data_IF_890238038963
#
_entry.id   IF_890238038963
#
_cell.length_a   1.000
_cell.length_b   1.000
_cell.length_c   1.000
_cell.angle_alpha   90.00
_cell.angle_beta   90.00
_cell.angle_gamma   90.00
#
_symmetry.space_group_name_H-M   'P 1'
#
loop_
_entity.id
_entity.type
_entity.pdbx_description
1 polymer ?
#
# COMPACT_ATOMS: atom_id res chain seq x y z
N UNK A 1 -5.19 48.60 -36.06
CA UNK A 1 -5.43 47.11 -36.50
C UNK A 1 -3.60 46.62 -35.32
N UNK A 2 -4.35 45.99 -34.19
CA UNK A 2 -3.28 45.45 -33.21
C UNK A 2 -3.95 44.12 -32.46
N UNK A 3 -3.25 43.13 -33.46
CA UNK A 3 -4.19 41.88 -33.29
C UNK A 3 -2.79 41.29 -31.45
N UNK A 4 -3.92 41.47 -30.75
CA UNK A 4 -3.34 40.62 -29.30
C UNK A 4 -3.21 39.36 -29.22
N UNK A 5 -2.22 39.17 -28.52
CA UNK A 5 -1.81 37.32 -28.59
C UNK A 5 -2.10 36.73 -27.32
N UNK A 6 -3.08 35.89 -27.83
CA UNK A 6 -3.71 34.99 -26.11
C UNK A 6 -2.69 34.01 -26.39
N UNK A 7 -2.91 33.79 -24.92
CA UNK A 7 -1.55 32.82 -23.92
C UNK A 7 -1.68 31.33 -24.67
N UNK A 8 -1.01 30.40 -25.53
CA UNK A 8 -0.85 29.03 -25.60
C UNK A 8 -0.64 28.37 -24.49
N UNK A 9 -2.52 27.31 -24.39
CA UNK A 9 -1.90 26.67 -22.88
C UNK A 9 -1.31 25.59 -23.43
N UNK A 10 -0.44 24.56 -22.40
CA UNK A 10 0.36 23.41 -22.39
C UNK A 10 -0.08 22.44 -22.50
N UNK A 11 0.09 21.67 -24.01
CA UNK A 11 0.15 20.35 -24.12
C UNK A 11 0.26 19.37 -22.89
N UNK A 12 -0.21 18.86 -22.20
CA UNK A 12 -0.16 17.46 -21.46
C UNK A 12 0.12 16.48 -22.24
N UNK A 13 1.52 16.25 -22.03
CA UNK A 13 1.96 15.10 -23.07
C UNK A 13 1.52 13.70 -22.29
N UNK A 14 0.94 13.24 -22.68
CA UNK A 14 0.15 11.84 -22.25
C UNK A 14 1.23 11.24 -21.98
N UNK A 15 1.59 10.78 -21.21
CA UNK A 15 2.71 9.44 -20.80
C UNK A 15 1.63 8.19 -21.23
N UNK A 16 2.35 7.67 -22.49
CA UNK A 16 1.88 6.33 -22.24
C UNK A 16 2.27 5.51 -21.59
N UNK A 17 1.36 4.72 -20.97
CA UNK A 17 1.96 3.49 -20.05
C UNK A 17 3.08 2.75 -20.66
N UNK A 18 4.27 2.82 -20.45
CA UNK A 18 5.44 1.56 -21.00
C UNK A 18 4.66 0.27 -20.11
N UNK A 19 4.45 -0.76 -21.48
CA UNK A 19 3.80 -1.99 -21.37
C UNK A 19 5.12 -2.98 -20.83
N UNK A 20 5.62 -3.87 -19.90
CA UNK A 20 6.30 -4.38 -19.47
C UNK A 20 5.76 -5.30 -20.08
N UNK A 21 6.69 -5.66 -21.24
CA UNK A 21 6.47 -7.49 -21.87
C UNK A 21 7.24 -8.01 -20.46
N UNK A 22 5.92 -8.83 -20.14
CA UNK A 22 6.63 -10.30 -19.23
C UNK A 22 7.34 -11.56 -19.88
N UNK A 23 8.49 -11.60 -19.62
CA UNK A 23 9.76 -12.57 -20.26
C UNK A 23 9.37 -13.60 -19.37
N UNK A 24 8.57 -14.70 -20.73
CA UNK A 24 8.24 -15.86 -20.50
C UNK A 24 8.99 -16.50 -19.21
N UNK A 25 8.33 -16.98 -18.30
CA UNK A 25 9.07 -17.54 -17.21
C UNK A 25 9.70 -18.81 -17.58
N UNK A 26 10.75 -18.88 -17.35
CA UNK A 26 11.74 -20.54 -17.87
C UNK A 26 10.81 -21.61 -17.55
N UNK A 27 10.88 -22.44 -18.50
CA UNK A 27 10.61 -23.99 -18.69
C UNK A 27 10.62 -24.35 -17.11
N UNK A 28 9.56 -25.16 -16.44
CA UNK A 28 9.86 -25.77 -15.52
C UNK A 28 10.98 -26.93 -15.27
N UNK A 29 11.75 -26.65 -13.95
CA UNK A 29 13.43 -27.90 -14.69
C UNK A 29 12.57 -29.13 -14.85
N UNK A 30 12.52 -30.13 -15.77
CA UNK A 30 12.18 -31.41 -15.23
C UNK A 30 13.43 -31.92 -14.16
N UNK A 31 12.71 -32.73 -13.50
CA UNK A 31 13.41 -33.32 -12.30
C UNK A 31 13.93 -34.39 -12.94
N UNK A 32 15.53 -34.41 -12.14
CA UNK A 32 17.05 -35.88 -12.43
C UNK A 32 15.75 -36.72 -11.91
N UNK A 33 16.58 -37.95 -12.30
CA UNK A 33 16.36 -39.22 -11.77
C UNK A 33 17.73 -38.70 -10.19
N UNK A 34 17.11 -39.20 -8.87
CA UNK A 34 17.69 -38.74 -7.87
C UNK A 34 19.60 -39.16 -7.01
N UNK A 35 20.04 -39.46 -8.08
CA UNK A 35 21.43 -40.84 -7.59
C UNK A 35 22.48 -39.73 -7.62
N UNK A 36 21.99 -38.12 -8.50
CA UNK A 36 23.65 -37.31 -8.80
C UNK A 36 23.35 -35.84 -8.03
N UNK A 37 24.86 -35.39 -7.39
CA UNK A 37 24.63 -34.11 -6.85
C UNK A 37 24.72 -33.08 -8.08
N UNK A 38 24.34 -31.71 -7.69
CA UNK A 38 24.33 -30.85 -8.69
C UNK A 38 25.92 -29.91 -8.71
N UNK A 39 26.19 -29.93 -9.48
CA UNK A 39 27.10 -29.52 -9.98
C UNK A 39 26.99 -27.90 -9.68
N UNK A 40 28.67 -26.81 -9.06
CA UNK A 40 28.48 -25.49 -9.18
C UNK A 40 29.53 -25.31 -10.03
N UNK A 41 29.29 -24.12 -10.83
CA UNK A 41 30.33 -22.88 -11.36
C UNK A 41 32.08 -23.20 -11.12
N UNK A 42 31.78 -23.13 -9.76
CA UNK A 42 33.31 -23.21 -9.08
C UNK A 42 33.65 -24.59 -8.95
N UNK A 43 33.24 -25.70 -9.55
CA UNK A 43 33.92 -26.83 -9.53
C UNK A 43 34.97 -27.13 -10.65
N UNK A 44 35.16 -26.20 -11.33
CA UNK A 44 35.51 -26.23 -12.94
C UNK A 44 36.79 -26.67 -12.90
N UNK A 45 37.80 -27.14 -12.20
CA UNK A 45 39.25 -27.94 -11.89
C UNK A 45 38.94 -29.24 -12.10
N UNK A 46 37.93 -29.77 -10.52
CA UNK A 46 37.65 -30.65 -10.41
C UNK A 46 36.96 -31.84 -11.61
N UNK A 47 36.14 -30.94 -12.42
CA UNK A 47 35.56 -31.65 -13.19
C UNK A 47 36.33 -31.48 -14.33
N UNK A 48 37.07 -30.62 -14.28
CA UNK A 48 38.14 -30.22 -15.64
C UNK A 48 38.10 -31.70 -16.77
N UNK A 49 38.66 -33.02 -15.98
CA UNK A 49 39.04 -34.13 -16.92
C UNK A 49 37.47 -34.47 -17.31
N UNK A 50 36.40 -34.95 -16.18
CA UNK A 50 35.25 -34.89 -17.19
C UNK A 50 34.41 -33.98 -18.08
N UNK A 51 34.97 -33.02 -18.33
CA UNK A 51 34.34 -31.89 -19.15
C UNK A 51 35.02 -31.87 -20.20
N UNK A 52 36.74 -32.17 -20.26
CA UNK A 52 37.55 -32.87 -21.34
C UNK A 52 36.34 -33.77 -22.25
N UNK A 53 36.73 -34.88 -21.50
CA UNK A 53 35.88 -36.10 -22.50
C UNK A 53 34.72 -35.87 -22.69
N UNK A 54 33.92 -34.61 -21.99
CA UNK A 54 32.31 -34.38 -22.43
C UNK A 54 32.49 -33.11 -23.81
N UNK A 55 34.08 -32.31 -24.05
CA UNK A 55 34.38 -31.85 -25.19
C UNK A 55 34.92 -32.11 -26.14
N UNK A 56 35.47 -33.28 -25.96
CA UNK A 56 36.00 -34.27 -26.61
C UNK A 56 35.04 -34.96 -28.00
N UNK A 57 33.95 -35.64 -27.15
CA UNK A 57 33.06 -36.33 -27.59
C UNK A 57 31.94 -35.54 -28.55
N UNK A 58 31.39 -34.74 -27.79
CA UNK A 58 30.48 -33.46 -28.25
C UNK A 58 30.86 -32.45 -29.06
N UNK A 59 31.74 -32.07 -29.34
CA UNK A 59 32.19 -30.75 -29.85
C UNK A 59 33.48 -30.81 -30.54
N UNK A 60 34.09 -32.35 -30.33
CA UNK A 60 35.33 -32.51 -31.25
C UNK A 60 36.15 -30.94 -30.70
N UNK A 61 36.42 -30.82 -30.02
CA UNK A 61 37.20 -29.49 -29.64
C UNK A 61 38.51 -30.20 -27.92
N UNK A 62 39.35 -29.61 -28.25
CA UNK A 62 40.08 -30.36 -27.18
C UNK A 62 40.28 -28.51 -26.40
N UNK A 63 40.56 -29.36 -25.10
CA UNK A 63 40.58 -28.42 -24.08
C UNK A 63 41.73 -27.61 -23.76
N UNK A 64 42.79 -28.54 -24.28
CA UNK A 64 44.35 -27.77 -24.10
C UNK A 64 44.54 -26.70 -25.34
N UNK A 65 43.46 -26.87 -26.25
CA UNK A 65 43.24 -25.50 -27.31
C UNK A 65 42.92 -24.31 -27.21
N UNK A 66 41.73 -24.67 -25.80
CA UNK A 66 40.51 -23.82 -25.69
C UNK A 66 41.33 -22.85 -24.53
N UNK A 67 40.94 -21.64 -24.77
CA UNK A 67 41.74 -20.63 -23.69
C UNK A 67 40.97 -20.55 -21.93
N UNK A 68 41.34 -20.89 -20.62
CA UNK A 68 40.51 -21.19 -19.61
C UNK A 68 38.98 -20.09 -19.47
N UNK A 69 38.96 -18.58 -20.18
CA UNK A 69 37.72 -18.52 -20.50
C UNK A 69 36.58 -18.61 -21.17
N UNK A 70 37.12 -19.06 -22.34
CA UNK A 70 36.16 -20.26 -22.97
C UNK A 70 35.68 -21.35 -23.10
N UNK A 71 36.67 -22.10 -22.10
CA UNK A 71 36.70 -23.49 -21.42
C UNK A 71 35.80 -23.07 -20.34
N UNK A 72 35.64 -22.21 -19.27
CA UNK A 72 34.76 -21.90 -18.24
C UNK A 72 33.26 -21.35 -19.35
N UNK A 73 33.03 -20.36 -19.81
CA UNK A 73 31.90 -19.81 -21.00
C UNK A 73 31.54 -21.54 -20.91
N UNK A 74 31.81 -22.62 -21.91
CA UNK A 74 31.56 -23.80 -22.40
C UNK A 74 31.14 -24.73 -20.54
N UNK A 75 31.85 -24.77 -19.76
CA UNK A 75 31.79 -25.02 -18.10
C UNK A 75 30.66 -24.49 -17.79
N UNK A 76 29.99 -23.63 -17.98
CA UNK A 76 29.02 -22.69 -17.06
C UNK A 76 27.50 -23.23 -18.10
N UNK A 77 28.00 -23.90 -19.59
CA UNK A 77 27.04 -24.45 -19.92
C UNK A 77 26.71 -25.54 -19.92
N UNK A 78 27.83 -26.28 -19.78
CA UNK A 78 27.70 -28.11 -19.27
C UNK A 78 27.00 -27.98 -17.92
N UNK A 79 27.43 -27.08 -17.00
CA UNK A 79 26.73 -26.93 -15.35
C UNK A 79 25.22 -26.73 -15.29
N UNK A 80 24.83 -25.81 -16.39
CA UNK A 80 23.34 -25.95 -16.66
C UNK A 80 22.56 -27.16 -17.56
N UNK A 81 23.36 -27.78 -18.23
CA UNK A 81 22.79 -28.91 -18.63
C UNK A 81 22.43 -29.58 -17.92
N UNK A 82 23.92 -30.03 -17.25
CA UNK A 82 24.24 -31.33 -16.13
C UNK A 82 22.91 -31.12 -14.81
N UNK A 83 22.84 -29.48 -14.26
CA UNK A 83 21.91 -29.42 -13.20
C UNK A 83 20.22 -29.29 -13.82
N UNK A 84 20.25 -29.87 -15.39
CA UNK A 84 19.07 -30.19 -15.97
C UNK A 84 18.59 -31.66 -16.18
N UNK A 85 19.83 -32.52 -15.70
CA UNK A 85 19.43 -33.89 -16.06
C UNK A 85 19.69 -34.15 -17.52
N UNK A 86 20.21 -32.91 -18.77
CA UNK A 86 20.01 -33.25 -19.51
C UNK A 86 20.92 -33.97 -20.40
N UNK A 87 22.29 -34.42 -19.56
CA UNK A 87 23.40 -35.09 -20.16
C UNK A 87 23.30 -36.86 -20.00
N UNK A 88 24.15 -37.40 -20.80
CA UNK A 88 23.57 -38.68 -20.92
C UNK A 88 24.25 -39.59 -19.95
N UNK A 89 23.81 -41.12 -19.28
CA UNK A 89 23.51 -41.21 -18.47
C UNK A 89 25.00 -41.77 -18.14
N UNK A 90 25.84 -42.11 -18.74
CA UNK A 90 27.31 -42.51 -18.70
C UNK A 90 28.84 -41.43 -18.71
N UNK A 91 28.23 -40.12 -18.41
CA UNK A 91 28.82 -39.50 -17.65
C UNK A 91 28.53 -38.85 -16.14
N UNK A 92 27.13 -39.19 -16.13
CA UNK A 92 26.76 -39.35 -14.50
C UNK A 92 27.52 -40.52 -13.29
N UNK A 93 27.26 -41.78 -14.16
CA UNK A 93 27.91 -42.29 -13.39
C UNK A 93 29.64 -42.78 -13.50
N UNK A 94 30.44 -41.72 -14.56
CA UNK A 94 31.51 -41.53 -14.84
C UNK A 94 31.95 -40.08 -13.45
N UNK A 95 30.79 -39.83 -12.46
CA UNK A 95 31.23 -38.89 -11.79
C UNK A 95 32.12 -39.32 -10.54
N UNK A 96 32.86 -39.01 -10.28
CA UNK A 96 33.54 -39.36 -8.63
C UNK A 96 33.04 -39.87 -7.53
N UNK A 97 32.68 -40.96 -7.22
CA UNK A 97 32.13 -41.73 -6.08
C UNK A 97 32.37 -40.78 -4.90
N UNK A 98 33.43 -40.69 -4.76
CA UNK A 98 34.08 -40.15 -3.73
C UNK A 98 34.05 -38.87 -3.19
N UNK A 99 32.89 -37.92 -3.52
CA UNK A 99 32.57 -36.78 -3.10
C UNK A 99 31.35 -37.27 -1.71
N UNK A 100 31.21 -36.80 -1.17
CA UNK A 100 30.55 -36.90 -0.17
C UNK A 100 29.12 -36.21 -0.81
N UNK A 101 27.91 -36.96 -0.49
CA UNK A 101 26.83 -36.44 -1.41
C UNK A 101 26.41 -35.22 -0.61
N UNK A 102 26.33 -34.32 -1.09
CA UNK A 102 25.91 -32.94 -1.00
C UNK A 102 24.66 -32.38 -0.53
N UNK A 103 24.31 -33.32 0.04
CA UNK A 103 22.80 -33.66 0.88
C UNK A 103 23.72 -32.69 1.91
N UNK A 104 21.88 -31.17 2.14
CA UNK A 104 22.15 -30.16 2.73
C UNK A 104 22.89 -29.11 2.96
N UNK A 105 23.44 -29.06 1.97
CA UNK A 105 23.94 -27.17 1.83
C UNK A 105 22.25 -26.74 2.03
N UNK A 106 21.50 -26.46 2.64
CA UNK A 106 20.65 -25.27 2.41
C UNK A 106 20.85 -24.30 1.96
N UNK A 107 20.20 -23.68 0.87
CA UNK A 107 20.16 -22.68 0.09
C UNK A 107 20.45 -21.50 1.44
N UNK A 108 21.20 -21.45 1.89
CA UNK A 108 21.64 -20.16 3.00
C UNK A 108 22.01 -18.90 1.95
N UNK A 109 21.07 -18.54 1.69
CA UNK A 109 21.32 -17.01 1.24
C UNK A 109 22.81 -16.53 1.20
N UNK A 110 23.23 -16.63 0.32
CA UNK A 110 24.12 -15.97 0.41
C UNK A 110 23.85 -14.42 0.71
N UNK A 111 24.71 -13.93 2.36
CA UNK A 111 24.33 -12.93 3.00
C UNK A 111 24.64 -11.72 2.20
N UNK A 112 23.46 -10.88 1.37
CA UNK A 112 23.99 -9.64 0.77
C UNK A 112 24.67 -8.80 1.59
N UNK A 113 25.40 -8.76 1.87
CA UNK A 113 26.02 -7.11 2.65
C UNK A 113 25.38 -6.21 1.86
N UNK A 114 24.04 -6.06 2.39
CA UNK A 114 23.31 -4.91 1.42
C UNK A 114 22.02 -4.59 2.93
N UNK A 115 21.80 -2.78 2.44
CA UNK A 115 20.54 -3.33 3.95
C UNK A 115 19.66 -4.20 3.95
N UNK A 116 19.19 -4.60 4.85
CA UNK A 116 18.26 -5.57 5.23
C UNK A 116 16.97 -5.38 4.56
N UNK A 117 16.51 -6.22 3.60
CA UNK A 117 14.69 -6.06 3.52
C UNK A 117 13.97 -5.37 4.87
N UNK A 118 13.34 -4.79 3.97
CA UNK A 118 12.29 -3.74 5.20
C UNK A 118 11.40 -5.06 6.40
N UNK A 119 11.44 -5.47 7.22
CA UNK A 119 10.61 -5.97 8.00
C UNK A 119 8.68 -5.88 7.96
N UNK A 120 7.90 -6.52 8.16
CA UNK A 120 6.77 -6.51 8.24
C UNK A 120 6.46 -5.11 8.94
N UNK A 121 6.78 -4.75 10.42
CA UNK A 121 6.45 -3.77 10.74
C UNK A 121 7.16 -2.24 9.99
N UNK A 122 8.19 -2.37 9.62
CA UNK A 122 9.22 -1.05 8.91
C UNK A 122 7.95 -1.04 7.62
N UNK A 123 7.26 -1.69 7.36
CA UNK A 123 6.51 -1.57 6.04
C UNK A 123 5.37 -1.00 6.37
N UNK A 124 4.52 -1.30 7.90
CA UNK A 124 3.50 -0.95 8.10
C UNK A 124 4.06 0.38 8.78
N UNK A 125 4.81 1.13 9.35
CA UNK A 125 5.28 2.29 9.30
C UNK A 125 5.57 2.88 8.58
N UNK A 126 5.56 2.74 7.12
CA UNK A 126 5.89 3.50 6.17
C UNK A 126 4.52 3.55 5.73
N UNK A 127 3.47 2.52 5.34
CA UNK A 127 2.17 2.95 4.91
C UNK A 127 1.93 3.74 5.89
N UNK A 128 1.55 3.81 7.56
CA UNK A 128 1.07 4.89 8.30
C UNK A 128 1.80 5.93 7.86
N UNK A 129 2.90 6.46 7.55
CA UNK A 129 3.52 7.88 7.30
C UNK A 129 2.75 8.12 6.14
N UNK A 130 3.01 7.40 5.36
CA UNK A 130 2.17 7.69 3.66
C UNK A 130 0.54 8.45 4.16
N UNK A 131 -0.10 7.76 4.51
CA UNK A 131 -1.42 8.01 5.20
C UNK A 131 -1.05 9.16 5.71
N UNK A 132 -0.55 9.46 6.88
CA UNK A 132 -0.49 10.92 7.70
C UNK A 132 -0.03 11.84 6.89
N UNK A 133 1.19 11.60 5.52
CA UNK A 133 1.42 12.53 4.72
C UNK A 133 0.11 13.07 3.44
N UNK A 134 -1.18 11.88 3.72
CA UNK A 134 -2.04 12.06 2.55
C UNK A 134 -2.81 13.24 3.13
N UNK A 135 -2.94 12.68 4.55
CA UNK A 135 -4.04 13.64 5.35
C UNK A 135 -3.33 15.08 5.13
N UNK A 136 -2.43 15.07 5.38
CA UNK A 136 -2.11 16.30 5.52
C UNK A 136 -2.33 17.20 4.66
N UNK A 137 -1.94 16.94 3.48
CA UNK A 137 -2.02 17.67 1.57
C UNK A 137 -3.11 17.80 1.99
N UNK A 138 -4.21 17.09 2.18
CA UNK A 138 -5.55 17.05 2.03
C UNK A 138 -5.89 18.59 2.59
N UNK A 139 -5.68 18.59 3.75
CA UNK A 139 -5.69 19.53 5.07
C UNK A 139 -5.17 20.84 4.36
N UNK A 140 -4.60 20.82 3.90
CA UNK A 140 -3.28 21.85 3.53
C UNK A 140 -4.19 22.63 2.30
N UNK A 141 -4.25 21.38 1.28
CA UNK A 141 -5.11 22.01 0.11
C UNK A 141 -6.73 22.60 0.48
N UNK A 142 -7.09 21.87 1.64
CA UNK A 142 -8.55 22.30 2.13
C UNK A 142 -8.27 23.64 2.77
N UNK A 143 -7.26 23.78 3.68
CA UNK A 143 -6.51 25.50 3.69
C UNK A 143 -6.35 26.63 3.08
N UNK A 144 -5.63 26.43 1.98
CA UNK A 144 -5.20 27.03 0.56
C UNK A 144 -6.39 27.65 -0.08
N UNK A 145 -7.47 26.41 -0.15
CA UNK A 145 -8.47 26.72 -0.69
C UNK A 145 -9.80 28.20 0.12
N UNK A 146 -9.42 27.51 1.27
CA UNK A 146 -10.02 28.74 2.13
C UNK A 146 -8.96 30.06 2.36
N UNK A 147 -8.30 30.10 1.98
CA UNK A 147 -7.54 31.05 2.40
C UNK A 147 -7.66 31.91 1.02
N UNK A 148 -7.70 31.19 -0.10
CA UNK A 148 -7.66 31.92 -2.18
C UNK A 148 -9.51 32.85 -1.78
N UNK A 149 -10.30 31.73 -0.99
CA UNK A 149 -11.50 32.62 -0.45
C UNK A 149 -11.88 33.71 0.09
N UNK A 150 -10.81 33.31 0.98
CA UNK A 150 -10.93 34.92 1.75
C UNK A 150 -9.99 36.05 0.93
N UNK A 151 -8.96 36.16 0.55
CA UNK A 151 -8.42 36.33 -0.22
C UNK A 151 -9.54 37.23 -0.92
N UNK A 152 -10.02 36.57 -1.88
CA UNK A 152 -11.18 37.25 -3.25
C UNK A 152 -11.98 37.90 -2.63
N UNK A 153 -12.63 37.45 -1.53
CA UNK A 153 -13.65 38.41 -0.66
C UNK A 153 -13.54 39.91 -0.11
N UNK A 154 -11.71 39.56 0.26
CA UNK A 154 -11.05 40.44 1.15
C UNK A 154 -10.78 41.86 -0.37
N UNK A 155 -10.30 40.94 -1.44
CA UNK A 155 -10.01 41.76 -2.83
C UNK A 155 -11.47 42.52 -2.63
N UNK A 156 -12.21 42.23 -2.75
CA UNK A 156 -14.08 42.22 -3.12
C UNK A 156 -14.59 43.35 -2.84
N UNK A 157 -14.27 43.16 -1.32
CA UNK A 157 -14.54 44.06 -0.31
C UNK A 157 -13.75 45.53 -0.18
N UNK A 158 -12.64 45.13 -0.65
CA UNK A 158 -11.47 46.85 -1.18
C UNK A 158 -12.40 47.79 -2.32
N UNK A 159 -12.45 46.51 -3.25
CA UNK A 159 -13.01 47.27 -4.64
C UNK A 159 -14.93 47.70 -4.10
N UNK A 160 -15.21 47.51 -3.71
CA UNK A 160 -17.05 48.04 -3.34
C UNK A 160 -17.19 47.56 -1.82
N UNK A 161 -17.13 48.22 -1.26
CA UNK A 161 -16.93 48.54 0.18
C UNK A 161 -18.58 48.42 0.58
N UNK A 162 -18.94 47.08 0.75
CA UNK A 162 -20.30 46.52 1.19
C UNK A 162 -20.79 47.64 2.51
N UNK A 163 -22.23 48.04 2.33
CA UNK A 163 -22.99 48.82 3.62
C UNK A 163 -22.62 48.34 4.75
N UNK A 164 -22.09 48.96 5.85
CA UNK A 164 -22.25 48.58 7.30
C UNK A 164 -23.03 47.76 7.47
N UNK A 165 -22.54 46.73 8.46
CA UNK A 165 -23.48 45.26 9.23
C UNK A 165 -24.84 46.42 10.13
N UNK A 166 -25.82 45.42 9.46
CA UNK A 166 -27.06 46.20 10.23
C UNK A 166 -28.12 47.18 9.62
N UNK A 167 -27.40 47.82 8.81
CA UNK A 167 -28.14 48.98 7.92
C UNK A 167 -29.49 48.46 7.66
N UNK A 168 -30.67 49.10 6.94
CA UNK A 168 -31.61 48.79 6.59
C UNK A 168 -30.79 48.45 4.27
N UNK A 169 -29.71 49.24 4.39
CA UNK A 169 -29.26 49.39 3.21
C UNK A 169 -28.67 47.53 2.82
N UNK A 170 -27.77 46.83 3.46
CA UNK A 170 -27.39 45.79 3.21
C UNK A 170 -28.18 44.26 3.51
N UNK A 171 -29.34 44.64 4.34
CA UNK A 171 -30.73 43.78 4.13
C UNK A 171 -31.12 44.20 2.53
N UNK A 172 -31.45 44.99 1.86
CA UNK A 172 -31.38 44.87 0.81
C UNK A 172 -30.72 44.94 -0.29
N UNK A 173 -29.84 44.71 0.05
CA UNK A 173 -28.41 44.33 -1.05
C UNK A 173 -28.26 42.98 -0.57
N UNK A 174 -28.50 42.24 0.29
CA UNK A 174 -28.81 40.26 0.84
C UNK A 174 -29.91 39.55 0.21
N UNK A 175 -31.12 40.71 0.10
CA UNK A 175 -31.97 40.15 -0.39
C UNK A 175 -31.72 40.55 -2.43
N UNK A 176 -30.89 41.22 -3.06
CA UNK A 176 -30.64 40.95 -4.13
C UNK A 176 -29.57 40.64 -4.43
N UNK A 177 -28.66 39.93 -3.31
CA UNK A 177 -27.53 38.71 -3.63
C UNK A 177 -28.07 37.27 -3.66
N UNK A 178 -28.72 37.04 -2.82
CA UNK A 178 -29.77 36.38 -2.94
C UNK A 178 -30.81 36.11 -4.06
N UNK A 179 -31.24 36.98 -4.51
CA UNK A 179 -32.49 37.12 -5.52
C UNK A 179 -31.61 36.36 -6.82
N UNK A 180 -30.73 37.52 -6.69
CA UNK A 180 -29.72 36.98 -8.02
C UNK A 180 -28.63 35.75 -8.21
N UNK A 181 -28.45 35.34 -6.87
CA UNK A 181 -27.81 33.94 -6.86
C UNK A 181 -29.09 32.69 -7.17
N UNK A 182 -30.21 32.59 -6.75
CA UNK A 182 -31.40 32.51 -7.24
C UNK A 182 -31.75 32.38 -8.77
N UNK A 183 -31.92 33.82 -9.00
CA UNK A 183 -31.82 33.93 -10.16
C UNK A 183 -30.52 33.20 -11.37
N UNK A 184 -29.71 32.97 -10.73
CA UNK A 184 -28.30 32.46 -11.44
C UNK A 184 -28.89 30.75 -11.86
N UNK A 185 -29.45 30.34 -10.80
CA UNK A 185 -29.67 28.76 -10.09
C UNK A 185 -30.74 28.59 -11.86
N UNK A 186 -31.50 29.39 -11.56
CA UNK A 186 -32.75 29.51 -12.47
C UNK A 186 -32.56 29.44 -14.06
N UNK A 187 -31.39 30.69 -14.13
CA UNK A 187 -31.16 30.72 -16.08
C UNK A 187 -29.72 30.38 -16.15
N UNK A 188 -28.50 30.18 -15.10
CA UNK A 188 -27.09 29.03 -15.85
C UNK A 188 -27.48 28.07 -16.15
N UNK A 189 -28.19 28.24 -17.52
CA UNK A 189 -27.20 28.24 -19.04
C UNK A 189 -27.50 28.67 -19.77
N UNK A 190 -27.00 29.95 -20.81
CA UNK A 190 -27.67 30.21 -21.94
C UNK A 190 -27.45 28.93 -23.35
N UNK A 191 -26.69 28.01 -23.04
CA UNK A 191 -26.66 27.41 -23.45
C UNK A 191 -26.90 25.87 -22.98
N UNK A 192 -28.21 25.11 -23.39
CA UNK A 192 -28.61 23.89 -22.79
C UNK A 192 -27.75 22.40 -22.89
N UNK A 193 -26.67 22.69 -22.57
CA UNK A 193 -25.91 21.37 -22.15
C UNK A 193 -26.70 20.66 -21.62
N UNK A 194 -27.99 19.34 -21.95
CA UNK A 194 -28.41 18.33 -22.10
C UNK A 194 -27.22 17.22 -21.62
N UNK A 195 -26.68 17.79 -20.00
CA UNK A 195 -26.04 16.67 -19.37
C UNK A 195 -26.72 15.05 -19.35
N UNK A 196 -26.24 14.28 -20.00
CA UNK A 196 -26.66 12.96 -20.06
C UNK A 196 -27.33 12.48 -19.08
N UNK A 197 -28.26 11.74 -18.90
CA UNK A 197 -28.86 11.09 -17.57
C UNK A 197 -28.18 10.31 -16.90
N UNK A 198 -26.91 9.69 -17.07
CA UNK A 198 -25.78 8.96 -16.77
C UNK A 198 -24.98 9.65 -16.11
N UNK A 199 -24.47 10.93 -16.20
CA UNK A 199 -23.86 12.14 -16.01
C UNK A 199 -24.31 12.28 -14.42
N UNK A 200 -25.55 12.79 -14.63
CA UNK A 200 -26.42 13.47 -14.16
C UNK A 200 -26.84 12.43 -12.57
N UNK A 201 -26.96 10.93 -12.81
CA UNK A 201 -27.53 9.89 -11.89
C UNK A 201 -26.52 8.64 -11.90
N UNK A 202 -25.34 8.81 -12.63
CA UNK A 202 -24.47 7.85 -12.11
C UNK A 202 -24.31 6.87 -11.62
N UNK A 203 -24.78 5.58 -12.70
CA UNK A 203 -25.77 4.10 -13.34
C UNK A 203 -25.00 3.23 -12.32
N UNK A 204 -23.74 3.53 -11.40
CA UNK A 204 -23.49 2.09 -10.91
C UNK A 204 -22.87 2.35 -9.27
N UNK A 205 -22.52 3.80 -9.26
CA UNK A 205 -21.95 4.09 -8.29
C UNK A 205 -22.87 4.40 -6.81
N UNK A 206 -23.83 4.33 -6.99
CA UNK A 206 -24.85 5.00 -5.96
C UNK A 206 -25.24 4.76 -4.83
N UNK A 207 -25.32 2.91 -5.10
CA UNK A 207 -25.73 1.90 -4.51
C UNK A 207 -24.89 1.50 -3.81
N UNK A 208 -23.10 1.39 -3.71
CA UNK A 208 -22.10 0.94 -3.92
C UNK A 208 -21.89 2.29 -2.42
N UNK A 209 -22.06 3.29 -2.93
CA UNK A 209 -21.95 4.64 -1.89
C UNK A 209 -22.45 4.49 -1.24
N UNK A 210 -24.47 4.54 -1.33
CA UNK A 210 -25.11 3.84 -0.08
C UNK A 210 -24.47 3.19 0.45
N UNK A 211 -24.36 1.84 0.64
CA UNK A 211 -23.92 0.73 1.26
C UNK A 211 -22.64 0.64 2.24
N UNK A 212 -21.59 1.84 1.51
CA UNK A 212 -20.12 2.38 2.39
C UNK A 212 -20.54 3.14 3.43
N UNK A 213 -22.49 4.16 3.15
CA UNK A 213 -22.33 5.18 4.09
C UNK A 213 -23.32 4.39 5.32
N UNK A 214 -24.04 3.25 4.85
CA UNK A 214 -24.88 2.86 5.92
C UNK A 214 -23.58 1.39 6.45
N UNK A 215 -22.86 1.33 6.07
CA UNK A 215 -21.99 0.75 6.52
C UNK A 215 -21.08 1.45 7.78
N UNK A 216 -20.63 2.69 7.57
CA UNK A 216 -19.68 3.31 8.16
C UNK A 216 -21.08 3.96 8.83
N UNK A 217 -22.59 4.48 9.01
CA UNK A 217 -23.03 4.83 10.12
C UNK A 217 -23.21 3.79 11.17
N UNK A 218 -23.48 2.42 10.81
CA UNK A 218 -23.63 1.56 11.66
C UNK A 218 -21.75 1.00 11.88
N UNK A 219 -20.74 1.10 11.84
CA UNK A 219 -19.75 1.24 12.46
C UNK A 219 -19.26 2.61 13.48
N UNK A 220 -19.87 3.55 12.80
CA UNK A 220 -20.09 5.06 14.14
C UNK A 220 -21.11 4.50 15.29
N UNK A 221 -21.93 3.74 14.81
CA UNK A 221 -23.09 3.32 16.47
C UNK A 221 -22.38 2.16 16.97
N UNK A 222 -21.54 1.23 16.64
CA UNK A 222 -21.01 0.16 17.12
C UNK A 222 -19.73 0.73 17.92
N UNK A 223 -18.97 1.92 17.56
CA UNK A 223 -17.65 2.91 18.13
C UNK A 223 -18.10 3.38 19.36
N UNK A 224 -19.70 3.84 19.33
CA UNK A 224 -20.13 4.79 20.69
C UNK A 224 -20.99 3.93 21.22
N UNK A 225 -21.37 2.89 20.57
CA UNK A 225 -21.84 1.94 21.76
C UNK A 225 -20.90 1.06 22.64
N UNK A 226 -19.77 0.11 22.01
CA UNK A 226 -18.72 0.25 22.82
C UNK A 226 -18.19 1.17 23.86
N UNK A 227 -18.32 2.84 23.05
CA UNK A 227 -17.30 3.66 24.60
C UNK A 227 -18.70 4.05 25.48
N UNK A 228 -19.93 3.43 25.20
CA UNK A 228 -21.01 3.68 26.26
C UNK A 228 -21.31 2.95 27.11
N UNK A 229 -20.80 1.26 26.64
CA UNK A 229 -20.45 0.01 27.30
C UNK A 229 -19.11 0.11 28.51
N UNK A 230 -18.35 0.73 27.53
CA UNK A 230 -16.82 1.07 28.41
C UNK A 230 -17.37 1.70 29.73
N UNK A 231 -17.83 3.36 29.48
CA UNK A 231 -18.60 3.88 30.70
C UNK A 231 -19.33 3.92 31.28
N UNK A 232 -19.88 2.65 31.04
CA UNK A 232 -21.15 1.94 32.12
C UNK A 232 -20.51 1.00 33.19
N UNK A 233 -19.63 0.12 32.37
CA UNK A 233 -18.59 -0.59 32.94
C UNK A 233 -17.84 -0.19 33.93
N UNK A 234 -17.06 0.89 33.89
CA UNK A 234 -16.49 1.90 34.86
C UNK A 234 -17.37 2.65 35.56
N UNK A 235 -18.41 2.66 35.62
CA UNK A 235 -19.25 3.59 36.58
C UNK A 235 -19.57 2.30 37.23
N UNK A 236 -19.97 1.09 37.06
CA UNK A 236 -20.29 -0.18 37.61
C UNK A 236 -19.40 -0.74 38.56
N UNK A 237 -18.19 -0.66 38.19
CA UNK A 237 -16.77 -0.98 39.14
C UNK A 237 -17.05 0.48 40.14
N UNK A 238 -17.22 1.34 39.53
CA UNK A 238 -17.22 2.59 40.76
C UNK A 238 -18.37 2.33 41.98
N UNK A 239 -19.36 1.93 41.07
CA UNK A 239 -20.63 1.62 42.35
C UNK A 239 -20.57 0.44 43.10
N UNK A 240 -19.12 -0.85 42.76
CA UNK A 240 -19.27 -1.55 43.63
C UNK A 240 -18.23 -1.41 44.77
N UNK A 241 -17.48 -0.63 44.02
CA UNK A 241 -16.44 -0.23 45.11
C UNK A 241 -17.65 0.56 46.59
N UNK A 242 -17.86 1.22 46.05
CA UNK A 242 -18.99 2.23 46.64
C UNK A 242 -19.60 1.60 47.69
N UNK A 243 -20.47 0.61 47.19
CA UNK A 243 -21.51 -0.63 47.65
C UNK A 243 -20.72 -1.58 48.46
N UNK A 244 -19.32 -2.06 48.41
CA UNK A 244 -17.96 -2.74 49.40
C UNK A 244 -17.96 -1.58 50.58
N UNK A 245 -17.77 -0.64 50.46
CA UNK A 245 -17.42 0.49 51.53
C UNK A 245 -18.98 0.28 52.43
N UNK A 246 -20.20 0.74 51.87
CA UNK A 246 -21.23 1.19 52.51
C UNK A 246 -21.22 -0.30 52.97
N UNK A 247 -21.29 -1.53 52.82
CA UNK A 247 -21.00 -2.63 53.34
C UNK A 247 -20.31 -2.87 54.57
N UNK A 248 -19.27 -2.62 54.41
CA UNK A 248 -18.04 -2.64 55.23
C UNK A 248 -18.32 -1.95 56.73
N UNK A 249 -18.94 -0.66 55.95
CA UNK A 249 -19.21 0.64 57.11
C UNK A 249 -20.38 -0.05 57.57
N UNK A 250 -21.61 -0.63 57.12
CA UNK A 250 -22.66 -1.40 57.27
C UNK A 250 -22.78 -2.47 58.36
N UNK A 251 -21.72 -3.14 58.06
CA UNK A 251 -21.00 -4.37 59.18
C UNK A 251 -20.49 -3.80 60.42
N UNK A 252 -19.46 -2.61 60.20
CA UNK A 252 -18.93 -1.93 61.55
C UNK A 252 -20.03 -2.07 62.77
N UNK A 253 -20.92 -1.18 61.94
CA UNK A 253 -22.51 -0.43 62.59
C UNK A 253 -23.39 -1.51 63.12
N UNK A 254 -23.41 -2.65 62.33
CA UNK A 254 -24.44 -3.83 62.83
C UNK A 254 -23.96 -4.41 64.15
N UNK A 255 -22.16 -4.68 64.01
CA UNK A 255 -21.87 -4.92 64.66
C UNK A 255 -21.79 -4.44 66.19
N UNK A 256 -22.09 -3.32 66.06
CA UNK A 256 -21.62 -1.99 66.95
C UNK A 256 -23.07 -2.11 68.08
N UNK A 257 -24.16 -2.50 67.15
CA UNK A 257 -25.35 -2.08 67.44
C UNK A 257 -26.05 -3.63 67.83
N UNK A 258 -25.20 -4.71 67.61
CA UNK A 258 -25.63 -5.78 68.14
C UNK A 258 -24.59 -6.04 69.49
N UNK A 259 -23.64 -5.54 69.99
CA UNK A 259 -22.99 -5.27 71.02
C UNK A 259 -23.73 -4.29 72.07
N UNK A 260 -24.51 -3.14 71.36
CA UNK A 260 -25.10 -2.15 72.62
C UNK A 260 -26.37 -2.95 72.57
N UNK A 261 -27.15 -3.48 71.89
CA UNK A 261 -28.36 -3.85 72.12
C UNK A 261 -28.72 -5.19 71.32
N UNK A 262 -27.71 -5.93 71.82
CA UNK A 262 -28.03 -7.47 71.47
C UNK A 262 -28.20 -8.26 72.68
N UNK A 263 -29.32 -7.97 73.43
CA UNK A 263 -29.76 -9.33 74.63
C UNK A 263 -30.54 -10.17 74.16
#
# INVERSE_FOLDING_TARGET
MSSANLPRHPHRRSRSPKRHQHHNRSPSPRRKSSQVPDISKHDFDKLHKLFAVYLDRYKKMNIDELGHDEAYSHFKRFVRKWNQGLVEKRYYEMYPSEMPPKANLIRRNSYTVGPSMPTQQDNQLQKERQQELHLYEEQEAQLARKRDRRIQKDRLEELAPKAEPGTRERQLEKKRELNQKLKSFREKSPDGVELKESDIYGDDDFKAKLAISKNAAAQREEMKEDRLREREMEKSVRKKELLTKEEETMKMFKEIAKQRYGR
#
